data_IF_522013236327
#
_entry.id   IF_522013236327
#
_cell.length_a   1.000
_cell.length_b   1.000
_cell.length_c   1.000
_cell.angle_alpha   90.00
_cell.angle_beta   90.00
_cell.angle_gamma   90.00
#
_symmetry.space_group_name_H-M   'P 1'
#
loop_
_entity.id
_entity.type
_entity.pdbx_description
1 polymer ?
#
# COMPACT_ATOMS: atom_id res chain seq x y z
N UNK A 1 3.59 -2.55 4.21
CA UNK A 1 2.69 -2.37 3.78
C UNK A 1 3.07 -3.89 2.88
N UNK A 2 2.38 -4.83 2.61
CA UNK A 2 3.02 -6.08 1.88
C UNK A 2 1.87 -5.87 0.28
N UNK A 3 2.45 -6.31 -0.70
CA UNK A 3 1.73 -6.86 -2.10
C UNK A 3 1.04 -8.19 -2.03
N UNK A 4 0.79 -8.32 -3.18
CA UNK A 4 -0.37 -9.26 -3.08
C UNK A 4 0.15 -11.04 -3.20
N UNK A 5 1.91 -11.02 -3.43
CA UNK A 5 2.48 -12.16 -2.65
C UNK A 5 2.86 -12.05 -1.18
N UNK A 6 2.58 -11.08 -0.74
CA UNK A 6 2.87 -10.85 0.42
C UNK A 6 4.30 -10.57 1.36
N UNK A 7 4.92 -9.93 0.10
CA UNK A 7 6.30 -9.54 0.28
C UNK A 7 5.88 -8.06 0.92
N UNK A 8 7.06 -7.75 1.97
CA UNK A 8 6.81 -6.46 2.44
C UNK A 8 7.64 -5.48 1.68
N UNK A 9 6.85 -4.75 1.03
CA UNK A 9 7.28 -3.65 -0.08
C UNK A 9 7.74 -2.28 0.60
N UNK A 10 7.26 -2.05 1.78
CA UNK A 10 6.87 -0.75 2.24
C UNK A 10 6.84 -0.67 3.84
N UNK A 11 7.84 0.01 4.62
CA UNK A 11 7.35 0.22 5.89
C UNK A 11 7.60 1.27 6.32
N UNK A 12 7.37 1.83 7.30
CA UNK A 12 7.62 3.58 7.66
C UNK A 12 7.06 3.12 9.96
N UNK A 13 7.32 4.72 10.16
CA UNK A 13 7.07 4.84 11.63
C UNK A 13 6.57 6.15 11.85
N UNK A 14 5.52 6.55 12.72
CA UNK A 14 5.00 7.92 12.07
C UNK A 14 4.04 8.14 13.28
N UNK A 15 4.44 9.07 14.08
CA UNK A 15 3.86 9.92 15.39
C UNK A 15 2.60 10.75 15.61
N UNK A 16 2.15 10.92 14.03
CA UNK A 16 0.58 11.01 13.75
C UNK A 16 -0.58 9.95 13.15
N UNK A 17 -1.31 11.02 12.81
CA UNK A 17 -2.56 9.43 12.54
C UNK A 17 -2.48 9.73 10.81
N UNK A 18 -1.60 9.89 10.36
CA UNK A 18 -1.38 9.39 8.40
C UNK A 18 0.04 9.12 8.12
N UNK A 19 0.04 8.85 7.37
CA UNK A 19 1.20 8.38 6.57
C UNK A 19 0.92 8.30 4.89
N UNK A 20 2.41 8.47 4.51
CA UNK A 20 2.27 8.46 3.08
C UNK A 20 2.59 7.30 2.41
N UNK A 21 2.03 6.48 1.28
CA UNK A 21 3.03 5.18 0.49
C UNK A 21 3.57 6.13 -0.67
N UNK A 22 4.77 6.10 -1.02
CA UNK A 22 5.21 6.15 -2.72
C UNK A 22 6.27 5.64 -3.07
N UNK A 23 6.11 5.49 -4.10
CA UNK A 23 6.84 4.38 -5.29
C UNK A 23 5.94 3.02 -5.21
N UNK A 24 4.50 2.73 -5.30
CA UNK A 24 3.77 1.73 -5.35
C UNK A 24 3.79 1.61 -6.96
N UNK A 25 3.87 0.23 -7.18
CA UNK A 25 3.74 -0.66 -8.62
C UNK A 25 2.01 -0.22 -8.97
N UNK A 26 1.58 0.30 -9.97
CA UNK A 26 0.20 0.40 -10.43
C UNK A 26 -0.80 -0.82 -10.92
N UNK A 27 -2.04 -0.65 -10.54
CA UNK A 27 -2.85 -1.54 -10.64
C UNK A 27 -2.32 -3.04 -9.62
N UNK A 28 -1.62 -2.76 -8.40
CA UNK A 28 -1.59 -3.75 -7.67
C UNK A 28 -2.08 -3.57 -6.06
N UNK A 29 -2.73 -4.70 -6.34
CA UNK A 29 -2.86 -4.93 -4.52
C UNK A 29 -2.18 -4.54 -3.47
N UNK A 30 -2.40 -4.16 -2.37
CA UNK A 30 -1.63 -4.14 -1.29
C UNK A 30 -2.41 -4.00 0.07
N UNK A 31 -1.82 -4.63 1.16
CA UNK A 31 -2.50 -4.50 2.33
C UNK A 31 -1.20 -3.78 3.20
N UNK A 32 -1.97 -3.57 4.28
CA UNK A 32 -1.44 -2.73 5.32
C UNK A 32 -1.96 -2.96 6.55
N UNK A 33 -0.77 -3.35 7.31
CA UNK A 33 -0.75 -3.70 8.60
C UNK A 33 -0.41 -2.05 9.39
N UNK A 34 -0.96 -2.32 10.50
CA UNK A 34 -0.36 -1.16 11.32
C UNK A 34 -0.35 -1.43 13.08
N UNK A 35 0.38 -1.19 13.82
CA UNK A 35 0.61 -1.70 15.04
C UNK A 35 1.50 -0.06 15.83
N UNK A 36 1.48 -0.40 17.11
CA UNK A 36 2.19 0.59 18.13
C UNK A 36 3.16 0.56 18.45
N UNK A 37 4.09 1.57 18.90
CA UNK A 37 5.45 1.22 18.85
C UNK A 37 5.36 2.59 19.91
N UNK A 38 5.80 1.96 21.08
CA UNK A 38 6.29 2.61 22.18
C UNK A 38 7.70 2.62 22.63
N UNK A 39 8.52 3.67 21.90
CA UNK A 39 10.13 3.20 22.05
C UNK A 39 10.64 2.01 21.65
N UNK A 40 11.31 1.39 22.61
CA UNK A 40 11.94 -0.15 21.63
C UNK A 40 10.39 -1.46 21.88
N UNK A 41 8.96 -0.98 22.73
CA UNK A 41 8.18 -2.24 22.68
C UNK A 41 7.61 -1.71 21.76
N UNK A 42 6.66 -3.21 21.03
CA UNK A 42 6.24 -2.93 19.61
C UNK A 42 4.58 -3.60 20.37
N UNK A 43 3.70 -3.14 19.88
CA UNK A 43 2.29 -4.35 20.12
C UNK A 43 1.75 -4.90 18.90
N UNK A 44 0.97 -5.76 19.34
CA UNK A 44 0.76 -6.44 18.00
C UNK A 44 0.32 -6.17 17.01
N UNK A 45 0.28 -6.26 15.64
CA UNK A 45 -0.30 -6.05 14.49
C UNK A 45 -1.91 -5.86 14.45
N UNK A 46 -2.19 -5.05 13.54
CA UNK A 46 -3.60 -4.93 13.37
C UNK A 46 -4.53 -6.35 12.93
N UNK A 47 -5.52 -7.14 13.25
CA UNK A 47 -6.34 -8.24 13.76
C UNK A 47 -6.99 -8.31 11.92
N UNK A 48 -7.18 -6.91 11.54
CA UNK A 48 -8.12 -6.72 10.33
C UNK A 48 -7.28 -5.70 9.65
N UNK A 49 -6.19 -6.03 8.49
CA UNK A 49 -5.38 -5.44 8.14
C UNK A 49 -6.48 -4.69 7.06
N UNK A 50 -6.06 -3.26 6.11
CA UNK A 50 -7.03 -2.86 5.37
C UNK A 50 -6.41 -3.28 3.77
N UNK A 51 -7.20 -3.26 2.95
CA UNK A 51 -6.61 -3.76 1.82
C UNK A 51 -6.73 -2.73 0.77
N UNK A 52 -6.12 -2.25 -0.48
CA UNK A 52 -6.53 -1.21 -1.67
C UNK A 52 -5.63 -1.94 -2.73
N UNK A 53 -6.34 -1.64 -3.80
CA UNK A 53 -5.77 -1.55 -4.87
C UNK A 53 -5.14 -0.19 -5.74
N UNK A 54 -4.16 -0.19 -6.05
CA UNK A 54 -3.46 0.98 -6.35
C UNK A 54 -4.14 1.50 -7.79
N UNK A 55 -4.40 2.57 -8.63
CA UNK A 55 -4.55 2.81 -10.06
C UNK A 55 -3.85 2.05 -10.79
N UNK A 56 -4.16 1.59 -12.06
CA UNK A 56 -3.58 1.16 -13.23
C UNK A 56 -2.93 2.44 -13.64
N UNK A 57 -1.59 1.63 -14.75
CA UNK A 57 -1.08 3.07 -15.45
C UNK A 57 -2.28 3.70 -16.68
N UNK A 58 -1.94 5.16 -16.64
CA UNK A 58 -2.73 5.58 -17.29
C UNK A 58 -2.48 5.00 -18.91
N UNK A 59 -3.28 4.63 -19.73
CA UNK A 59 -2.98 4.12 -21.02
C UNK A 59 -2.91 5.60 -21.86
N UNK A 60 -2.34 5.87 -22.33
CA UNK A 60 -2.17 7.13 -23.22
C UNK A 60 -1.91 7.13 -24.81
N UNK A 61 -2.60 5.62 -25.52
CA UNK A 61 -2.26 5.96 -26.56
C UNK A 61 -3.80 6.18 -27.29
N UNK A 62 -3.53 6.87 -28.67
CA UNK A 62 -4.28 7.18 -29.24
C UNK A 62 -5.47 5.99 -29.64
N UNK A 63 -6.56 6.05 -28.95
CA UNK A 63 -7.74 4.88 -29.13
C UNK A 63 -7.73 5.04 -30.21
N UNK A 64 -7.89 4.16 -31.43
CA UNK A 64 -8.12 3.64 -32.48
C UNK A 64 -9.04 2.90 -32.73
N UNK A 65 -10.25 3.24 -33.11
CA UNK A 65 -11.38 1.96 -33.21
C UNK A 65 -12.22 2.17 -34.96
N UNK A 66 -11.48 0.84 -35.57
CA UNK A 66 -11.73 1.26 -37.10
C UNK A 66 -13.56 0.81 -37.28
N UNK A 67 -14.45 1.56 -36.95
CA UNK A 67 -15.64 1.33 -37.55
C UNK A 67 -16.14 1.51 -38.78
#
# INVERSE_FOLDING_TARGET
MRDASGTVVSTGVVTGTTAQATGLIPGTNYTVYIRSVCGATKGDWTTFPVSFTTLCTAIATNFYEDF
#
